data_IF_211510328284
#
_entry.id   IF_211510328284
#
_cell.length_a   1.000
_cell.length_b   1.000
_cell.length_c   1.000
_cell.angle_alpha   90.00
_cell.angle_beta   90.00
_cell.angle_gamma   90.00
#
_symmetry.space_group_name_H-M   'P 1'
#
loop_
_entity.id
_entity.type
_entity.pdbx_description
1 polymer ?
#
# COMPACT_ATOMS: atom_id res chain seq x y z
N UNK A 1 4.71 24.74 -7.84
CA UNK A 1 3.16 24.32 -6.17
C UNK A 1 2.40 23.62 -6.91
N UNK A 2 2.77 21.77 -7.04
CA UNK A 2 1.87 20.70 -7.60
C UNK A 2 0.50 20.50 -6.31
N UNK A 3 -0.30 20.01 -6.42
CA UNK A 3 -1.51 19.67 -5.74
C UNK A 3 -2.22 18.49 -6.46
N UNK A 4 -2.07 17.00 -6.32
CA UNK A 4 -2.88 16.68 -7.29
C UNK A 4 -3.97 15.64 -6.30
N UNK A 5 -4.32 16.13 -5.50
CA UNK A 5 -5.37 15.23 -4.43
C UNK A 5 -6.54 16.66 -3.48
N UNK A 6 -7.25 16.63 -3.63
CA UNK A 6 -7.97 17.78 -2.24
C UNK A 6 -7.46 17.19 -0.82
N UNK A 7 -7.54 16.17 -0.85
CA UNK A 7 -6.36 15.51 0.66
C UNK A 7 -5.17 14.84 0.74
N UNK A 8 -5.01 13.56 1.19
CA UNK A 8 -4.32 12.56 0.90
C UNK A 8 -4.09 12.10 -0.69
N UNK A 9 -3.11 12.15 -1.13
CA UNK A 9 -2.74 11.64 -2.76
C UNK A 9 -3.37 9.80 -2.27
N UNK A 10 -4.07 9.34 -3.88
CA UNK A 10 -4.43 8.08 -3.11
C UNK A 10 -3.85 6.98 -3.04
N UNK A 11 -3.95 6.11 -2.49
CA UNK A 11 -3.02 4.34 -1.93
C UNK A 11 -2.53 4.09 -3.24
N UNK A 12 -0.84 4.12 -3.73
CA UNK A 12 -0.54 3.35 -4.60
C UNK A 12 -1.49 2.35 -5.44
N UNK A 13 -1.83 1.35 -4.99
CA UNK A 13 -2.75 0.15 -4.94
C UNK A 13 -4.00 0.53 -5.71
N UNK A 14 -4.63 1.60 -5.23
CA UNK A 14 -5.42 2.44 -5.86
C UNK A 14 -5.50 2.99 -6.95
N UNK A 15 -4.24 3.84 -7.25
CA UNK A 15 -4.08 4.85 -7.89
C UNK A 15 -3.48 3.58 -8.98
N UNK A 16 -3.03 2.50 -9.05
CA UNK A 16 -2.84 1.50 -9.98
C UNK A 16 -3.56 1.01 -10.70
N UNK A 17 -4.69 0.76 -9.77
CA UNK A 17 -5.80 0.23 -10.24
C UNK A 17 -6.74 0.70 -10.93
N UNK A 18 -6.47 1.90 -11.16
CA UNK A 18 -7.55 2.65 -11.81
C UNK A 18 -6.40 4.05 -12.42
N UNK A 19 -7.17 3.52 -14.24
CA UNK A 19 -6.24 4.66 -15.14
C UNK A 19 -6.34 6.09 -15.32
N UNK A 20 -7.98 6.58 -14.85
CA UNK A 20 -7.70 7.80 -14.73
C UNK A 20 -6.81 8.24 -13.14
N UNK A 21 -6.97 7.75 -12.41
CA UNK A 21 -5.95 8.31 -11.20
C UNK A 21 -4.31 7.97 -11.89
N UNK A 22 -3.99 7.25 -12.58
CA UNK A 22 -2.29 7.01 -13.09
C UNK A 22 -2.25 8.86 -14.09
N UNK A 23 -3.48 8.89 -14.89
CA UNK A 23 -3.31 9.59 -15.64
C UNK A 23 -3.04 11.70 -15.20
N UNK A 24 -3.93 11.79 -13.95
CA UNK A 24 -3.94 12.59 -13.17
C UNK A 24 -3.13 13.01 -11.77
N UNK A 25 -2.82 11.48 -11.13
CA UNK A 25 -1.75 12.02 -9.94
C UNK A 25 -0.64 11.45 -10.05
N UNK A 26 0.44 11.95 -10.08
CA UNK A 26 2.24 11.35 -10.30
C UNK A 26 2.82 10.58 -9.50
N UNK A 27 3.07 9.41 -9.43
CA UNK A 27 3.96 8.34 -8.61
C UNK A 27 4.42 9.66 -7.84
N UNK A 28 4.98 8.83 -6.66
CA UNK A 28 5.92 9.63 -5.98
C UNK A 28 7.59 9.63 -6.29
N UNK A 29 7.65 8.62 -7.03
CA UNK A 29 9.30 8.20 -8.09
C UNK A 29 9.11 9.49 -9.18
N UNK A 30 8.26 9.63 -9.56
CA UNK A 30 7.75 10.88 -10.60
C UNK A 30 7.72 12.35 -9.73
N UNK A 31 7.15 12.16 -9.11
CA UNK A 31 7.24 13.58 -8.34
C UNK A 31 8.94 13.90 -7.90
N UNK A 32 9.74 13.36 -7.40
CA UNK A 32 10.63 13.16 -6.78
C UNK A 32 12.12 13.11 -8.14
N UNK A 33 11.87 12.83 -9.39
CA UNK A 33 12.74 13.03 -9.81
C UNK A 33 12.08 14.44 -10.85
N UNK A 34 10.65 14.84 -11.29
CA UNK A 34 10.59 16.39 -11.25
C UNK A 34 11.45 17.30 -10.58
N UNK A 35 11.08 16.94 -9.23
CA UNK A 35 11.81 17.83 -8.01
C UNK A 35 13.33 17.47 -8.21
N UNK A 36 13.86 17.40 -8.23
CA UNK A 36 15.58 16.68 -8.37
C UNK A 36 15.95 17.52 -9.74
N UNK A 37 15.05 17.03 -10.78
CA UNK A 37 15.42 17.73 -12.02
C UNK A 37 15.46 19.40 -12.31
N UNK A 38 14.37 19.77 -11.27
CA UNK A 38 14.02 21.38 -11.11
C UNK A 38 15.58 21.98 -10.19
N UNK A 39 15.57 21.24 -9.29
CA UNK A 39 16.30 22.03 -7.97
C UNK A 39 18.08 22.32 -8.76
N UNK A 40 18.41 21.21 -9.70
CA UNK A 40 19.81 21.21 -10.66
C UNK A 40 19.80 22.26 -11.71
N UNK A 41 18.11 23.33 -11.65
CA UNK A 41 18.79 24.27 -12.86
C UNK A 41 18.66 25.67 -11.54
N UNK A 42 19.06 25.51 -10.50
CA UNK A 42 19.42 26.38 -9.77
C UNK A 42 20.39 26.89 -9.69
N UNK A 43 20.61 28.23 -9.86
CA UNK A 43 22.31 29.44 -9.83
C UNK A 43 22.68 28.99 -8.67
N UNK A 44 22.37 28.26 -7.53
CA UNK A 44 23.20 28.15 -6.18
C UNK A 44 24.27 26.87 -6.11
N UNK A 45 23.60 25.69 -6.75
CA UNK A 45 24.30 24.54 -7.25
C UNK A 45 23.97 23.48 -5.65
N UNK A 46 23.17 24.19 -4.92
CA UNK A 46 23.17 23.48 -3.55
C UNK A 46 21.69 23.53 -3.70
N UNK A 47 21.39 22.37 -3.01
CA UNK A 47 19.73 22.18 -2.56
C UNK A 47 19.70 20.69 -1.41
N UNK A 48 18.73 21.55 -0.78
CA UNK A 48 17.88 20.06 -0.09
C UNK A 48 16.68 19.25 -0.36
N UNK A 49 16.17 18.10 -1.06
CA UNK A 49 15.28 17.86 -1.33
C UNK A 49 14.65 16.90 -0.43
N UNK A 50 13.56 16.69 0.68
CA UNK A 50 12.88 15.48 1.41
C UNK A 50 11.80 14.65 0.82
N UNK A 51 11.55 13.77 0.43
CA UNK A 51 11.06 12.54 -0.14
C UNK A 51 10.26 11.89 0.87
N UNK A 52 8.91 12.21 0.85
CA UNK A 52 8.29 11.09 1.93
C UNK A 52 7.36 10.01 1.34
N UNK A 53 7.30 8.93 1.78
CA UNK A 53 6.15 7.71 1.43
C UNK A 53 5.42 7.82 2.09
N UNK A 54 4.42 8.97 2.68
CA UNK A 54 3.80 9.52 3.84
C UNK A 54 2.58 8.11 4.59
N UNK A 55 2.15 7.80 2.78
CA UNK A 55 0.96 6.71 2.76
C UNK A 55 0.92 5.55 3.80
N UNK A 56 2.26 5.34 4.07
CA UNK A 56 2.64 3.62 4.29
C UNK A 56 2.10 3.69 5.99
N UNK A 57 2.63 4.98 6.85
CA UNK A 57 1.62 5.51 8.01
C UNK A 57 0.54 4.78 8.08
N UNK A 58 -0.34 5.73 7.05
CA UNK A 58 -1.71 5.61 7.07
C UNK A 58 -2.43 3.93 6.56
N UNK A 59 -1.40 2.99 6.00
CA UNK A 59 -1.87 1.62 6.06
C UNK A 59 -1.81 1.07 6.99
N UNK A 60 -0.42 1.40 7.94
CA UNK A 60 -0.12 0.89 9.94
C UNK A 60 -1.55 0.97 10.49
N UNK A 61 -1.85 2.57 10.19
CA UNK A 61 -2.43 2.87 11.33
C UNK A 61 -4.17 2.09 11.16
N UNK A 62 -4.40 1.63 9.78
CA UNK A 62 -5.38 0.87 8.97
C UNK A 62 -5.17 -0.52 9.49
N UNK A 63 -4.43 -1.24 9.37
CA UNK A 63 -3.89 -2.80 9.82
C UNK A 63 -3.92 -3.59 7.98
N UNK A 64 -3.95 -2.27 6.46
CA UNK A 64 -4.06 -2.62 5.76
C UNK A 64 -2.61 -3.48 4.85
N UNK A 65 -2.23 -4.57 5.52
CA UNK A 65 -1.19 -5.07 4.81
C UNK A 65 -0.79 -4.92 3.47
N UNK A 66 -2.06 -4.90 2.53
CA UNK A 66 -1.79 -4.92 1.22
C UNK A 66 -1.24 -3.43 1.08
N UNK A 67 -2.54 -2.69 1.23
CA UNK A 67 -1.62 -1.48 0.94
C UNK A 67 -0.49 -1.14 1.68
N UNK A 68 -0.21 -1.32 2.73
CA UNK A 68 1.11 -1.31 3.28
C UNK A 68 2.46 -1.85 2.37
N UNK A 69 1.79 -2.83 1.75
CA UNK A 69 3.28 -3.26 0.80
C UNK A 69 2.97 -2.44 -0.58
N UNK A 70 2.34 -1.87 -1.27
CA UNK A 70 2.07 -1.42 -2.13
C UNK A 70 2.77 0.06 -1.98
N UNK A 71 2.70 0.58 -0.72
CA UNK A 71 3.35 1.72 -0.42
C UNK A 71 4.96 1.70 -0.28
N UNK A 72 4.74 0.78 0.22
CA UNK A 72 6.38 0.51 0.09
C UNK A 72 6.85 0.21 -1.12
N UNK A 73 6.70 -0.50 -1.70
CA UNK A 73 6.80 -0.59 -3.34
C UNK A 73 7.11 0.71 -4.11
N UNK A 74 5.92 1.75 -3.77
CA UNK A 74 6.15 2.81 -4.32
C UNK A 74 7.35 4.25 -4.09
N UNK A 75 7.47 3.83 -2.42
CA UNK A 75 8.53 4.26 -1.91
C UNK A 75 9.89 3.49 -2.09
N UNK A 76 9.74 2.49 -2.64
CA UNK A 76 11.25 1.35 -2.94
C UNK A 76 11.29 2.32 -4.65
N UNK A 77 10.45 2.77 -5.34
CA UNK A 77 10.46 3.09 -6.37
C UNK A 77 11.25 4.10 -6.57
N UNK A 78 10.88 5.07 -5.87
CA UNK A 78 10.99 6.76 -5.51
C UNK A 78 12.85 6.52 -4.95
N UNK A 79 13.02 5.33 -4.14
CA UNK A 79 14.59 5.52 -3.80
C UNK A 79 15.37 5.10 -4.69
N UNK A 80 15.03 3.99 -5.77
CA UNK A 80 15.77 3.37 -6.66
C UNK A 80 15.83 4.60 -7.79
N UNK A 81 14.77 5.43 -7.86
CA UNK A 81 15.11 6.60 -8.73
C UNK A 81 16.12 7.42 -8.33
N UNK A 82 16.02 7.92 -7.02
CA UNK A 82 16.97 8.99 -6.45
C UNK A 82 18.68 8.22 -5.90
N UNK A 83 18.42 6.97 -5.87
CA UNK A 83 19.73 5.88 -6.13
C UNK A 83 20.48 5.91 -7.62
N UNK A 84 19.57 6.14 -8.34
CA UNK A 84 19.97 5.92 -9.81
C UNK A 84 20.45 7.46 -9.80
N UNK A 85 19.90 8.24 -9.86
CA UNK A 85 20.58 9.76 -10.04
C UNK A 85 21.94 9.98 -9.31
N UNK A 86 21.59 9.74 -7.82
CA UNK A 86 22.76 9.99 -7.06
C UNK A 86 24.31 9.23 -7.89
N UNK A 87 23.93 7.62 -8.65
CA UNK A 87 25.28 7.26 -8.80
C UNK A 87 25.75 7.77 -9.98
N UNK A 88 25.45 8.99 -10.64
CA UNK A 88 25.89 9.44 -11.58
C UNK A 88 26.42 10.43 -11.50
N UNK A 89 27.06 10.79 -9.83
CA UNK A 89 26.88 12.41 -9.18
C UNK A 89 28.09 11.74 -7.87
N UNK A 90 29.39 12.72 -8.02
CA UNK A 90 29.87 12.37 -6.57
C UNK A 90 29.59 13.80 -5.63
N UNK A 91 28.79 14.28 -5.98
CA UNK A 91 28.06 15.57 -5.02
C UNK A 91 26.73 15.50 -4.13
N UNK A 92 26.43 14.12 -4.55
CA UNK A 92 24.58 13.78 -3.80
C UNK A 92 25.16 12.82 -2.58
N UNK A 93 24.04 13.41 -1.73
CA UNK A 93 23.89 12.61 -0.51
C UNK A 93 22.45 12.44 -0.27
N UNK A 94 21.99 10.76 -0.29
CA UNK A 94 20.98 10.17 -0.07
C UNK A 94 20.69 9.85 1.14
N UNK A 95 19.77 9.93 1.72
CA UNK A 95 19.91 9.78 3.61
C UNK A 95 18.00 9.04 3.49
N UNK A 96 18.10 7.46 4.09
CA UNK A 96 16.88 6.75 3.84
C UNK A 96 16.90 6.60 5.36
N UNK A 97 15.58 7.01 5.98
CA UNK A 97 14.81 6.65 7.08
C UNK A 97 13.32 6.30 6.95
N UNK A 98 13.54 6.01 8.49
CA UNK A 98 11.95 6.10 8.92
C UNK A 98 11.46 7.19 10.60
N UNK A 99 10.73 7.90 10.32
CA UNK A 99 10.42 8.61 11.43
C UNK A 99 9.70 7.87 12.62
N UNK A 100 9.21 6.71 12.21
CA UNK A 100 8.94 6.09 13.23
C UNK A 100 8.27 4.44 12.92
N UNK A 101 7.70 2.78 13.50
CA UNK A 101 6.98 2.04 13.36
C UNK A 101 5.51 2.46 13.57
N UNK A 102 4.92 1.72 12.97
CA UNK A 102 3.36 1.83 12.78
C UNK A 102 2.34 0.96 12.69
N UNK A 103 1.60 0.29 13.08
CA UNK A 103 0.55 -0.89 12.71
C UNK A 103 1.27 -2.24 13.85
N UNK A 104 2.00 -1.97 13.84
CA UNK A 104 3.11 -3.64 14.69
C UNK A 104 3.01 -4.42 13.42
N UNK A 105 2.95 -4.90 12.09
CA UNK A 105 2.89 -5.37 11.15
C UNK A 105 3.69 -6.33 11.24
N UNK A 106 3.17 -7.92 11.41
CA UNK A 106 3.72 -9.16 11.88
C UNK A 106 3.10 -9.87 10.26
N UNK A 107 4.45 -10.63 10.15
CA UNK A 107 4.40 -11.82 9.24
C UNK A 107 4.38 -13.26 10.10
N UNK A 108 2.89 -13.93 9.94
CA UNK A 108 2.90 -15.14 10.92
C UNK A 108 3.04 -16.13 10.19
N UNK A 109 4.35 -17.06 9.70
CA UNK A 109 4.95 -17.90 8.38
C UNK A 109 4.24 -19.48 9.32
N UNK A 110 3.56 -19.12 10.69
CA UNK A 110 2.88 -20.73 11.39
C UNK A 110 1.68 -21.04 10.62
N UNK A 111 1.27 -22.32 9.43
CA UNK A 111 0.43 -22.65 9.26
C UNK A 111 -0.69 -22.82 10.25
N UNK A 112 -1.85 -21.72 10.40
CA UNK A 112 -3.02 -21.65 11.48
C UNK A 112 -4.03 -23.12 10.93
N UNK A 113 -3.98 -23.50 9.92
CA UNK A 113 -4.87 -24.19 9.51
C UNK A 113 -4.93 -26.14 9.11
N UNK A 114 -5.33 -27.04 10.27
CA UNK A 114 -4.92 -28.06 10.26
C UNK A 114 -5.89 -29.21 8.99
N UNK A 115 -6.70 -28.15 8.19
CA UNK A 115 -7.17 -28.72 7.08
C UNK A 115 -6.01 -28.54 5.76
N UNK A 116 -5.13 -28.20 6.32
CA UNK A 116 -4.11 -28.39 5.00
C UNK A 116 -3.30 -29.90 4.62
N UNK A 117 -3.21 -30.77 5.55
CA UNK A 117 -2.40 -31.87 5.86
C UNK A 117 -1.30 -31.64 6.36
N UNK A 118 -0.99 -30.48 6.82
CA UNK A 118 0.40 -30.32 7.75
C UNK A 118 0.13 -29.74 9.16
N UNK A 119 1.39 -30.39 9.65
CA UNK A 119 1.18 -30.41 11.49
C UNK A 119 1.31 -28.92 12.01
N UNK A 120 0.60 -28.33 13.15
CA UNK A 120 0.58 -26.95 13.77
C UNK A 120 2.17 -26.99 14.08
N UNK A 121 2.49 -25.85 13.72
CA UNK A 121 3.88 -25.15 13.94
C UNK A 121 5.29 -25.11 13.28
N UNK A 122 4.81 -25.65 12.09
CA UNK A 122 5.52 -25.43 10.54
C UNK A 122 5.21 -24.46 9.75
N UNK A 123 6.53 -23.11 9.66
CA UNK A 123 6.62 -22.57 9.00
C UNK A 123 6.08 -22.52 7.51
N UNK A 124 5.08 -22.78 7.03
CA UNK A 124 4.92 -23.14 5.74
C UNK A 124 3.46 -21.90 5.54
N UNK A 125 3.17 -21.27 5.92
CA UNK A 125 1.88 -20.22 5.81
C UNK A 125 2.24 -18.73 5.22
N UNK A 126 3.53 -18.59 5.16
CA UNK A 126 4.36 -17.01 4.25
C UNK A 126 3.77 -17.13 2.83
N UNK A 127 4.08 -18.28 2.32
CA UNK A 127 3.93 -17.75 0.81
C UNK A 127 2.46 -18.10 0.99
N UNK A 128 1.42 -19.03 1.46
CA UNK A 128 0.35 -18.67 0.95
C UNK A 128 -0.27 -16.84 0.99
N UNK A 129 0.16 -16.41 2.09
CA UNK A 129 -0.14 -15.20 2.90
C UNK A 129 0.24 -14.27 1.79
N UNK A 130 1.10 -14.08 1.62
CA UNK A 130 1.40 -13.56 0.19
C UNK A 130 0.76 -13.15 -1.16
N UNK A 131 0.84 -14.71 -1.54
CA UNK A 131 -0.25 -14.95 -2.78
C UNK A 131 -1.70 -14.57 -2.85
N UNK A 132 -2.39 -14.53 -1.35
CA UNK A 132 -3.24 -13.58 -0.91
C UNK A 132 -3.22 -12.58 -0.76
N UNK A 133 -2.74 -11.81 -0.55
CA UNK A 133 -2.56 -10.22 -0.25
C UNK A 133 -2.02 -9.90 -1.72
N UNK A 134 -1.17 -10.84 -2.70
CA UNK A 134 -1.18 -10.27 -4.25
C UNK A 134 -2.63 -10.08 -4.89
N UNK A 135 -3.82 -10.98 -4.48
CA UNK A 135 -5.22 -11.09 -4.84
C UNK A 135 -5.83 -9.63 -5.10
N UNK A 136 -5.29 -8.81 -3.55
CA UNK A 136 -5.70 -7.10 -3.73
C UNK A 136 -5.48 -6.40 -4.74
N UNK A 137 -6.73 -6.04 -5.16
CA UNK A 137 -6.56 -4.83 -6.40
C UNK A 137 -6.98 -3.29 -5.63
N UNK A 138 -7.45 -3.22 -4.17
CA UNK A 138 -7.92 -1.89 -3.91
C UNK A 138 -7.48 -1.79 -1.97
N UNK A 139 -7.42 -0.57 -1.63
CA UNK A 139 -6.58 -0.64 -0.75
C UNK A 139 -8.14 -0.61 0.64
N UNK A 140 -8.00 -1.07 2.01
CA UNK A 140 -9.01 -1.59 2.83
C UNK A 140 -10.07 0.15 2.88
N UNK A 141 -9.46 1.38 2.69
CA UNK A 141 -9.91 2.24 2.38
C UNK A 141 -11.02 2.61 1.49
N UNK A 142 -10.65 2.54 0.38
CA UNK A 142 -11.41 2.27 -1.11
C UNK A 142 -12.32 1.34 -0.71
N UNK A 143 -12.09 0.43 -0.49
CA UNK A 143 -12.96 -0.89 -0.24
C UNK A 143 -13.84 -0.83 0.61
N UNK A 144 -13.51 0.05 1.95
CA UNK A 144 -15.16 0.58 2.98
C UNK A 144 -16.18 1.67 2.34
N UNK A 145 -15.30 3.18 1.58
CA UNK A 145 -15.70 3.88 1.03
C UNK A 145 -16.68 3.76 -0.26
N UNK A 146 -16.15 2.79 -0.67
CA UNK A 146 -17.07 2.06 -2.62
C UNK A 146 -17.67 0.81 -2.06
N UNK A 147 -17.68 0.41 -0.71
CA UNK A 147 -18.65 -0.71 -0.43
C UNK A 147 -19.77 -0.32 0.05
N UNK A 148 -20.13 0.91 0.90
CA UNK A 148 -20.51 1.45 1.60
C UNK A 148 -21.82 0.90 1.43
N UNK A 149 -23.20 1.04 2.40
CA UNK A 149 -24.48 0.34 1.80
C UNK A 149 -24.20 -1.21 1.33
N UNK A 150 -23.46 -1.63 1.02
CA UNK A 150 -23.80 -3.26 0.29
C UNK A 150 -23.61 -3.83 1.84
N UNK A 151 -24.82 -5.14 1.36
CA UNK A 151 -24.91 -6.17 2.71
C UNK A 151 -25.09 -7.38 1.77
N UNK A 152 -24.81 -8.84 2.59
CA UNK A 152 -25.28 -10.29 2.26
C UNK A 152 -24.30 -10.62 0.99
N UNK A 153 -25.06 -11.11 -0.11
CA UNK A 153 -24.21 -11.43 -1.47
C UNK A 153 -23.34 -10.25 -2.01
N UNK A 154 -24.42 -9.11 -2.44
CA UNK A 154 -23.82 -8.06 -3.19
C UNK A 154 -22.27 -7.80 -2.36
N UNK A 155 -22.37 -7.41 -0.98
CA UNK A 155 -21.15 -7.30 -0.15
C UNK A 155 -19.80 -8.13 -0.42
N UNK A 156 -20.50 -9.81 -0.27
CA UNK A 156 -19.49 -10.96 -0.64
C UNK A 156 -19.13 -10.78 -2.08
N UNK A 157 -19.66 -10.66 -2.49
CA UNK A 157 -19.22 -10.54 -4.50
C UNK A 157 -18.05 -9.32 -5.07
N UNK A 158 -18.66 -8.32 -4.14
CA UNK A 158 -17.99 -7.40 -4.11
C UNK A 158 -16.20 -7.28 -3.54
N UNK A 159 -16.29 -8.09 -2.08
CA UNK A 159 -15.32 -8.07 -1.63
C UNK A 159 -14.33 -9.25 -2.63
N UNK A 160 -15.26 -9.82 -2.95
CA UNK A 160 -14.41 -11.25 -3.44
C UNK A 160 -13.39 -10.41 -4.66
N UNK A 161 -14.38 -9.62 -5.53
CA UNK A 161 -14.00 -9.20 -7.25
C UNK A 161 -12.42 -8.27 -6.71
N UNK A 162 -12.76 -7.86 -5.33
CA UNK A 162 -11.49 -6.86 -5.45
C UNK A 162 -9.91 -7.23 -4.36
N UNK A 163 -10.89 -8.12 -3.58
CA UNK A 163 -9.50 -9.14 -2.92
C UNK A 163 -9.44 -10.42 -3.17
N UNK A 164 -9.88 -11.00 -4.01
CA UNK A 164 -9.83 -12.48 -4.76
C UNK A 164 -10.16 -13.64 -3.80
N UNK A 165 -10.65 -13.49 -2.21
CA UNK A 165 -10.98 -13.94 -1.30
C UNK A 165 -12.86 -14.23 -1.26
N UNK A 166 -13.01 -15.17 -1.48
CA UNK A 166 -14.48 -16.07 -0.95
C UNK A 166 -14.87 -15.80 0.05
N UNK A 167 -15.34 -14.96 0.84
CA UNK A 167 -15.79 -14.96 2.35
C UNK A 167 -16.67 -15.93 2.50
N UNK A 168 -16.51 -16.59 3.85
CA UNK A 168 -17.23 -17.69 4.70
C UNK A 168 -18.57 -16.91 4.86
N UNK A 169 -19.69 -17.44 5.50
CA UNK A 169 -20.93 -16.92 5.77
C UNK A 169 -20.55 -16.01 7.14
N UNK A 170 -19.67 -16.42 8.06
CA UNK A 170 -18.86 -16.08 9.35
C UNK A 170 -18.46 -14.91 9.10
N UNK A 171 -17.74 -15.24 8.06
CA UNK A 171 -16.83 -13.26 7.91
C UNK A 171 -17.50 -12.28 7.30
N UNK A 172 -18.46 -12.90 6.59
CA UNK A 172 -19.57 -11.65 5.55
C UNK A 172 -20.13 -11.23 6.72
N UNK A 173 -20.73 -12.15 7.76
CA UNK A 173 -21.18 -11.41 8.69
C UNK A 173 -20.65 -10.37 9.48
N UNK A 174 -18.89 -10.58 9.70
CA UNK A 174 -18.66 -9.86 10.69
C UNK A 174 -18.28 -8.61 9.50
N UNK A 175 -17.91 -8.63 7.88
CA UNK A 175 -17.80 -7.65 7.15
C UNK A 175 -18.99 -7.02 7.17
N UNK A 176 -19.96 -6.92 7.54
CA UNK A 176 -21.26 -6.31 7.15
C UNK A 176 -21.06 -5.03 8.01
N UNK A 177 -21.40 -3.86 7.13
CA UNK A 177 -21.67 -1.95 7.50
C UNK A 177 -19.69 -1.76 7.71
N UNK A 178 -18.68 -2.64 7.17
CA UNK A 178 -17.69 -2.12 6.16
C UNK A 178 -16.72 -0.91 6.66
N UNK A 179 -16.74 -1.75 8.74
CA UNK A 179 -16.01 -0.05 9.72
C UNK A 179 -14.68 -0.31 9.02
N UNK A 180 -13.84 0.87 9.24
CA UNK A 180 -12.09 0.66 8.61
C UNK A 180 -11.21 -0.71 9.44
N UNK A 181 -12.02 -0.99 10.89
CA UNK A 181 -10.57 -1.49 11.35
C UNK A 181 -11.55 -3.47 11.07
N UNK A 182 -12.82 -3.47 10.32
CA UNK A 182 -13.20 -4.72 10.52
C UNK A 182 -12.43 -5.23 9.22
N UNK A 183 -11.98 -4.65 7.85
CA UNK A 183 -11.41 -5.34 6.93
C UNK A 183 -10.20 -6.21 7.60
N UNK A 184 -9.40 -5.10 8.43
CA UNK A 184 -7.91 -5.83 9.12
C UNK A 184 -8.18 -7.07 9.88
N UNK A 185 -9.46 -7.57 10.95
CA UNK A 185 -9.63 -8.33 11.20
C UNK A 185 -9.97 -9.45 10.16
N UNK A 186 -10.36 -9.66 9.13
CA UNK A 186 -11.46 -10.54 8.34
C UNK A 186 -9.74 -10.90 6.79
N UNK A 187 -9.04 -9.78 6.89
CA UNK A 187 -7.88 -10.38 6.24
C UNK A 187 -6.29 -10.89 6.60
#
# INVERSE_FOLDING_TARGET
LGLFSPGHIPLAIDREAQKNLQETVPSLAEMAQLAVGRLDTLTSGQWFLMVEGARIDHCGHANDACGSIREQLAFDDAIGAMLAYAATREDVLVIITTDHGCGGIQLNGVNARPDQGMAPGIYTGTTPAFKKIAGFNRSFEWLANAGSGLSGPPLRDYLAKHTGIALSKDELKMAQGLKGNVLADIF
#
